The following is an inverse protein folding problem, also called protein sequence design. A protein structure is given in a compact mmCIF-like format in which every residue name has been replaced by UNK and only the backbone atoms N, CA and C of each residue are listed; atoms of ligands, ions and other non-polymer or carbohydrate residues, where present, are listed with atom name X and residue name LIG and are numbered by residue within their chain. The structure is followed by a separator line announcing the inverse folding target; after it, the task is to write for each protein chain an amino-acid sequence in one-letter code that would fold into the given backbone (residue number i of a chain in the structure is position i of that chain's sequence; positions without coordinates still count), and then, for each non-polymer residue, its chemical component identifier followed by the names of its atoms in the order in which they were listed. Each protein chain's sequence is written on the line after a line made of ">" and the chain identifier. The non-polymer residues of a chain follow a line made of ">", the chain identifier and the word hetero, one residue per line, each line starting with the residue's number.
data_IF_481675287816
#
_entry.id   IF_481675287816
#
_cell.length_a   1.000
_cell.length_b   1.000
_cell.length_c   1.000
_cell.angle_alpha   90.00
_cell.angle_beta   90.00
_cell.angle_gamma   90.00
#
_symmetry.space_group_name_H-M   'P 1'
#
loop_
_entity.id
_entity.type
_entity.pdbx_description
1 polymer ?
#
# COMPACT_ATOMS: atom_id res chain seq x y z
N UNK A 1 12.67 -1.56 -16.56
CA UNK A 1 14.05 -2.12 -16.32
C UNK A 1 14.24 -3.07 -15.20
N UNK A 2 14.45 -4.30 -15.18
CA UNK A 2 15.16 -5.30 -14.25
C UNK A 2 16.50 -4.22 -14.15
N UNK A 3 16.36 -3.72 -13.32
CA UNK A 3 17.77 -3.03 -12.78
C UNK A 3 18.39 -3.83 -12.04
N UNK A 4 19.35 -4.53 -12.05
CA UNK A 4 20.34 -5.13 -11.49
C UNK A 4 20.88 -6.81 -10.97
N UNK A 5 21.27 -7.63 -11.62
CA UNK A 5 21.83 -8.59 -11.03
C UNK A 5 22.38 -8.87 -9.77
N UNK A 6 22.14 -8.18 -9.08
CA UNK A 6 22.86 -7.76 -7.60
C UNK A 6 21.74 -8.21 -6.82
N UNK A 7 21.44 -9.75 -6.31
CA UNK A 7 20.67 -10.49 -5.50
C UNK A 7 21.51 -9.77 -3.74
N UNK A 8 21.68 -8.96 -3.34
CA UNK A 8 22.33 -8.90 -2.13
C UNK A 8 21.13 -8.16 -1.58
N UNK A 9 20.86 -8.86 -0.13
CA UNK A 9 20.02 -8.09 0.34
C UNK A 9 18.34 -8.84 -0.01
N UNK A 10 18.59 -9.55 -0.86
CA UNK A 10 16.61 -10.43 -1.21
C UNK A 10 17.13 -11.76 -0.29
N UNK A 11 17.70 -12.47 -0.24
CA UNK A 11 17.80 -13.67 0.80
C UNK A 11 17.96 -13.26 2.51
N UNK A 12 16.73 -12.74 2.54
CA UNK A 12 16.51 -12.27 4.16
C UNK A 12 15.61 -13.16 4.97
N UNK A 13 15.18 -12.90 5.77
CA UNK A 13 14.00 -13.50 6.81
C UNK A 13 13.16 -13.27 6.37
N UNK A 14 12.81 -12.11 5.96
CA UNK A 14 11.45 -11.92 5.34
C UNK A 14 11.16 -13.00 4.18
N UNK A 15 12.22 -12.38 3.04
CA UNK A 15 12.18 -13.59 2.19
C UNK A 15 12.16 -15.10 2.28
N UNK A 16 12.35 -15.23 3.29
CA UNK A 16 11.90 -17.03 3.41
C UNK A 16 11.02 -16.89 3.88
N UNK A 17 10.41 -16.35 4.98
CA UNK A 17 9.06 -16.13 5.95
C UNK A 17 8.11 -16.01 4.49
N UNK A 18 8.06 -15.61 3.29
CA UNK A 18 7.20 -15.30 2.26
C UNK A 18 7.09 -16.26 1.20
N UNK A 19 8.07 -16.76 1.31
CA UNK A 19 8.81 -17.97 0.03
C UNK A 19 7.69 -18.91 -0.23
N UNK A 20 7.06 -19.36 0.68
CA UNK A 20 5.46 -20.23 0.35
C UNK A 20 4.53 -19.89 0.21
N UNK A 21 3.73 -19.87 -1.28
CA UNK A 21 2.87 -19.36 -1.89
C UNK A 21 1.72 -19.47 -1.07
N UNK A 22 0.85 -18.40 -0.65
CA UNK A 22 -0.21 -18.12 0.58
C UNK A 22 -1.10 -17.17 -0.13
N UNK A 23 -2.15 -18.10 -1.06
CA UNK A 23 -2.78 -17.26 -1.34
C UNK A 23 -3.93 -15.85 -1.52
N UNK A 24 -4.03 -15.12 -1.78
CA UNK A 24 -4.94 -13.73 -0.96
C UNK A 24 -5.75 -14.36 -0.77
N UNK A 25 -7.27 -13.87 0.29
CA UNK A 25 -8.17 -14.52 0.81
C UNK A 25 -9.26 -12.86 0.85
N UNK A 26 -10.25 -13.25 0.20
CA UNK A 26 -11.07 -11.96 -0.04
C UNK A 26 -12.12 -12.06 1.25
N UNK A 27 -11.70 -12.65 2.38
CA UNK A 27 -12.83 -12.38 3.45
C UNK A 27 -13.38 -11.03 4.07
N UNK A 28 -12.76 -10.26 3.32
CA UNK A 28 -13.41 -8.38 3.82
C UNK A 28 -15.04 -8.62 3.01
N UNK A 29 -15.68 -8.43 3.62
CA UNK A 29 -17.10 -7.59 3.28
C UNK A 29 -16.77 -6.50 2.84
N UNK A 30 -17.42 -5.86 2.27
CA UNK A 30 -17.42 -4.05 1.65
C UNK A 30 -18.19 -3.72 2.89
N UNK A 31 -17.87 -2.48 2.91
CA UNK A 31 -18.77 -2.14 4.62
C UNK A 31 -17.80 -2.28 5.91
N UNK A 32 -16.99 -3.52 6.01
CA UNK A 32 -16.72 -3.74 7.32
C UNK A 32 -15.48 -2.71 7.59
N UNK A 33 -14.84 -2.57 8.19
CA UNK A 33 -14.16 -1.90 8.76
C UNK A 33 -12.52 -2.27 8.89
N UNK A 34 -11.92 -1.50 8.16
CA UNK A 34 -10.75 -2.06 8.19
C UNK A 34 -9.30 -2.13 9.24
N UNK A 35 -8.60 -3.31 9.15
CA UNK A 35 -7.71 -3.24 10.25
C UNK A 35 -6.99 -2.33 10.57
N UNK A 36 -7.01 -1.65 11.71
CA UNK A 36 -6.19 -0.88 12.12
C UNK A 36 -4.28 -1.34 11.92
N UNK A 37 -3.96 -0.03 12.00
CA UNK A 37 -2.29 -0.22 11.26
C UNK A 37 -1.66 0.79 12.11
N UNK A 38 -0.14 0.69 12.55
CA UNK A 38 0.64 1.85 12.85
C UNK A 38 1.70 1.73 12.02
N UNK A 39 2.64 2.49 11.21
CA UNK A 39 3.87 2.31 10.64
C UNK A 39 4.49 3.55 10.22
N UNK A 40 5.89 3.23 10.25
CA UNK A 40 6.64 4.30 9.65
C UNK A 40 6.19 5.14 8.39
N UNK A 41 6.21 6.01 8.58
CA UNK A 41 6.01 6.92 7.00
C UNK A 41 6.97 7.71 6.81
N UNK A 42 8.19 6.99 5.69
CA UNK A 42 9.73 6.96 5.75
C UNK A 42 9.58 8.34 5.34
N UNK A 43 9.29 8.74 4.45
CA UNK A 43 9.37 10.18 3.80
C UNK A 43 9.24 11.53 5.06
N UNK A 44 8.34 10.96 6.03
CA UNK A 44 8.13 12.32 7.40
C UNK A 44 8.88 11.87 8.32
N UNK A 45 9.30 10.78 8.49
CA UNK A 45 10.51 10.54 9.36
C UNK A 45 9.15 9.87 11.16
N UNK A 46 8.63 9.69 11.02
CA UNK A 46 7.48 9.39 11.89
C UNK A 46 6.37 8.81 11.40
N UNK A 47 6.00 7.75 13.08
CA UNK A 47 4.66 6.83 12.98
C UNK A 47 3.60 7.27 12.61
N UNK A 48 2.56 6.69 11.72
CA UNK A 48 1.35 6.91 11.26
C UNK A 48 -0.05 5.71 11.77
N UNK A 49 -0.83 6.19 12.16
CA UNK A 49 -2.04 5.13 12.13
C UNK A 49 -3.01 5.50 11.20
N UNK A 50 -3.68 4.36 10.57
CA UNK A 50 -4.78 4.37 10.19
C UNK A 50 -6.11 5.38 10.45
N UNK A 51 -6.30 5.27 11.76
CA UNK A 51 -6.78 6.46 12.21
C UNK A 51 -6.52 8.19 12.14
N UNK A 52 -5.15 7.96 12.08
CA UNK A 52 -4.76 9.65 11.47
C UNK A 52 -4.83 9.99 10.28
N UNK A 53 -5.79 9.34 9.29
CA UNK A 53 -6.44 9.34 7.94
C UNK A 53 -7.69 9.49 7.90
N UNK A 54 -8.22 8.99 8.69
CA UNK A 54 -9.89 8.03 9.52
C UNK A 54 -10.46 9.15 10.12
N UNK A 55 -11.43 9.89 10.08
CA UNK A 55 -12.14 10.48 11.70
C UNK A 55 -12.51 9.55 12.26
N UNK A 56 -11.67 8.70 13.14
CA UNK A 56 -11.94 8.47 14.48
C UNK A 56 -11.17 8.47 15.71
N UNK A 57 -10.38 10.06 15.15
CA UNK A 57 -9.81 10.95 16.37
C UNK A 57 -11.35 11.50 16.85
N UNK A 58 -11.46 11.57 18.20
CA UNK A 58 -12.64 12.42 18.73
C UNK A 58 -12.00 13.80 19.25
N UNK A 59 -10.58 14.12 18.93
CA UNK A 59 -10.17 15.39 19.29
C UNK A 59 -9.56 16.12 18.16
N UNK A 60 -9.90 16.09 16.60
CA UNK A 60 -9.36 16.60 15.98
C UNK A 60 -10.66 16.48 14.98
N UNK A 61 -11.83 17.13 14.91
CA UNK A 61 -13.18 16.10 14.09
C UNK A 61 -12.87 17.52 12.51
N UNK A 62 -11.72 18.15 12.08
CA UNK A 62 -12.25 19.12 10.83
C UNK A 62 -10.58 18.44 9.78
N UNK A 63 -9.52 17.69 10.44
CA UNK A 63 -8.57 17.96 9.72
C UNK A 63 -8.35 16.53 9.02
N UNK A 64 -9.09 15.24 9.52
CA UNK A 64 -8.44 14.11 8.94
C UNK A 64 -9.69 12.90 8.17
N UNK A 65 -10.93 13.50 8.11
CA UNK A 65 -12.03 13.09 7.56
C UNK A 65 -11.76 12.79 6.17
N UNK A 66 -10.75 12.21 5.46
CA UNK A 66 -10.39 12.08 4.24
C UNK A 66 -10.77 10.24 4.06
N UNK A 67 -11.62 10.07 2.79
CA UNK A 67 -11.14 8.73 1.98
C UNK A 67 -9.78 8.29 1.92
N UNK A 68 -9.45 6.90 2.26
CA UNK A 68 -8.11 6.49 1.92
C UNK A 68 -7.92 5.56 0.73
N UNK A 69 -7.14 5.59 0.15
CA UNK A 69 -6.58 4.41 -0.79
C UNK A 69 -5.29 4.23 -0.24
N UNK A 70 -5.11 2.71 -0.02
CA UNK A 70 -4.21 2.04 0.59
C UNK A 70 -3.84 1.21 -0.87
N UNK A 71 -2.54 1.19 -1.13
CA UNK A 71 -1.99 0.58 -1.87
C UNK A 71 -0.45 -0.28 -1.64
N UNK A 72 -1.03 -1.80 -1.41
CA UNK A 72 0.25 -2.25 -0.93
C UNK A 72 0.93 -2.75 -2.01
N UNK A 73 2.17 -2.92 -1.99
CA UNK A 73 2.96 -3.20 -3.50
C UNK A 73 3.83 -3.75 -2.79
N UNK A 74 4.67 -4.73 -3.84
CA UNK A 74 5.54 -5.91 -4.09
C UNK A 74 6.66 -5.25 -4.09
N UNK A 75 7.74 -5.18 -3.17
CA UNK A 75 9.45 -4.30 -3.58
C UNK A 75 10.56 -5.88 -2.82
N UNK A 76 11.45 -6.14 -3.73
CA UNK A 76 12.17 -7.18 -3.41
C UNK A 76 13.28 -6.43 -2.21
N UNK A 77 13.93 -5.24 -3.00
CA UNK A 77 14.78 -4.57 -2.25
C UNK A 77 15.01 -3.29 -3.03
N UNK A 78 15.62 -2.44 -2.68
CA UNK A 78 15.30 -1.45 -3.01
C UNK A 78 16.11 -0.99 -4.29
N UNK A 79 16.07 -2.10 -5.34
CA UNK A 79 17.48 -2.07 -6.69
C UNK A 79 16.12 -3.45 -7.18
N UNK A 80 15.52 -3.60 -6.79
CA UNK A 80 14.64 -4.90 -7.35
C UNK A 80 12.96 -5.02 -7.09
N UNK A 81 12.27 -4.40 -8.41
CA UNK A 81 10.66 -4.50 -8.07
C UNK A 81 10.23 -5.49 -8.83
N UNK A 82 9.39 -5.80 -8.19
CA UNK A 82 8.20 -6.64 -8.95
C UNK A 82 8.08 -6.30 -10.56
N UNK A 83 8.18 -6.91 -11.49
CA UNK A 83 7.66 -6.42 -12.66
C UNK A 83 5.96 -5.84 -12.90
N UNK A 84 4.97 -6.53 -12.15
CA UNK A 84 4.11 -6.25 -12.33
C UNK A 84 3.64 -5.05 -11.37
N UNK A 85 4.49 -4.70 -10.46
CA UNK A 85 4.42 -3.81 -9.97
C UNK A 85 4.49 -2.48 -9.74
N UNK A 86 6.27 -2.32 -10.61
CA UNK A 86 6.89 -1.07 -10.55
C UNK A 86 5.89 0.08 -11.99
N UNK A 87 5.25 -0.38 -12.23
CA UNK A 87 4.32 0.08 -13.64
C UNK A 87 2.88 0.98 -13.28
N UNK A 88 2.93 -0.01 -12.45
CA UNK A 88 1.26 0.89 -11.35
C UNK A 88 1.86 1.77 -9.81
N UNK A 89 3.01 1.64 -9.51
CA UNK A 89 3.92 2.43 -8.76
C UNK A 89 4.22 3.68 -9.26
N UNK A 90 4.57 3.74 -10.35
CA UNK A 90 4.96 4.89 -11.10
C UNK A 90 3.41 5.65 -12.07
N UNK A 91 2.36 4.71 -11.92
CA UNK A 91 1.17 5.61 -12.28
C UNK A 91 0.44 6.30 -11.27
N UNK A 92 0.58 5.40 -9.50
CA UNK A 92 0.39 6.05 -8.95
C UNK A 92 0.68 7.47 -8.36
N UNK A 93 2.47 7.28 -8.74
CA UNK A 93 2.72 8.57 -8.16
C UNK A 93 2.65 9.87 -9.31
N UNK A 94 2.26 9.32 -10.74
CA UNK A 94 2.11 10.51 -11.58
C UNK A 94 0.70 11.15 -11.04
N UNK A 95 -0.34 9.91 -10.76
CA UNK A 95 -1.69 10.54 -10.54
C UNK A 95 -1.63 11.22 -9.22
N UNK A 96 -0.94 10.93 -8.39
CA UNK A 96 -0.89 11.17 -6.96
C UNK A 96 -1.79 12.62 -6.64
N UNK A 97 -1.73 13.67 -7.48
CA UNK A 97 -2.63 14.97 -7.80
C UNK A 97 -3.99 15.13 -7.82
N UNK A 98 -4.25 14.09 -8.47
CA UNK A 98 -5.79 13.58 -8.90
C UNK A 98 -6.06 13.29 -7.52
N UNK A 99 -5.68 12.43 -6.60
CA UNK A 99 -6.08 11.78 -5.44
C UNK A 99 -6.17 12.89 -4.17
N UNK A 100 -5.23 14.12 -4.37
CA UNK A 100 -5.45 14.92 -3.52
C UNK A 100 -6.88 15.96 -3.76
N UNK A 101 -6.35 15.90 -5.00
CA UNK A 101 -7.82 17.04 -5.40
C UNK A 101 -9.18 16.49 -5.14
N UNK A 102 -9.88 15.64 -5.09
CA UNK A 102 -10.55 14.45 -4.75
C UNK A 102 -10.82 14.35 -3.33
N UNK A 103 -9.80 14.77 -2.83
CA UNK A 103 -9.83 15.22 -1.45
C UNK A 103 -9.38 13.81 -0.43
N UNK A 104 -8.84 12.73 -1.55
CA UNK A 104 -8.50 11.64 -0.49
C UNK A 104 -6.84 11.13 -0.46
N UNK A 105 -6.70 10.57 0.24
CA UNK A 105 -5.22 10.09 0.94
C UNK A 105 -4.77 8.83 -0.05
N UNK A 106 -3.41 8.89 -0.18
CA UNK A 106 -2.77 7.52 -1.19
C UNK A 106 -2.06 7.28 -0.38
N UNK A 107 -2.23 5.96 0.35
CA UNK A 107 -0.77 5.39 1.27
C UNK A 107 -0.35 4.50 0.59
N UNK A 108 0.81 4.22 0.00
CA UNK A 108 1.66 2.85 -0.38
C UNK A 108 2.02 2.52 1.14
N UNK A 109 1.91 1.02 0.99
CA UNK A 109 2.33 0.14 2.05
C UNK A 109 3.84 -0.61 1.10
N UNK A 110 4.66 -1.12 1.92
CA UNK A 110 5.52 -1.73 1.16
C UNK A 110 6.13 -2.81 2.39
N UNK A 111 6.56 -3.71 2.25
CA UNK A 111 7.40 -4.82 2.97
C UNK A 111 9.39 -4.81 3.09
N UNK A 112 9.32 -3.87 2.59
CA UNK A 112 10.87 -3.05 2.67
C UNK A 112 11.05 -2.51 4.03
N UNK A 113 12.26 -2.42 4.50
CA UNK A 113 12.57 -2.15 6.22
C UNK A 113 12.59 -0.38 5.57
N UNK A 114 12.79 0.41 7.00
CA UNK A 114 13.27 2.43 6.71
C UNK A 114 14.33 1.95 5.73
N UNK A 115 15.50 1.53 5.65
CA UNK A 115 16.62 2.05 4.84
C UNK A 115 16.41 2.00 3.40
N UNK A 116 15.65 0.39 2.95
CA UNK A 116 15.81 0.44 1.71
C UNK A 116 14.30 1.09 1.20
N UNK A 117 13.43 1.59 1.99
CA UNK A 117 12.28 2.13 2.19
C UNK A 117 12.95 3.68 1.28
N UNK A 118 13.56 4.32 2.29
CA UNK A 118 13.76 5.44 1.90
C UNK A 118 14.90 5.55 0.28
N UNK A 119 15.45 4.79 0.29
CA UNK A 119 16.25 4.47 -1.39
C UNK A 119 15.32 4.43 -2.02
N UNK A 120 14.35 3.56 -1.79
CA UNK A 120 13.02 3.36 -2.94
C UNK A 120 12.37 4.80 -3.11
N UNK A 121 11.86 5.60 -2.17
CA UNK A 121 11.24 6.97 -1.77
C UNK A 121 11.80 8.03 -2.78
N UNK A 122 13.55 7.89 -2.81
CA UNK A 122 14.80 8.95 -3.67
C UNK A 122 14.79 8.57 -4.73
N UNK A 123 14.61 7.13 -5.16
CA UNK A 123 15.27 6.33 -6.50
C UNK A 123 13.71 7.40 -7.09
N UNK A 124 12.75 6.56 -6.75
CA UNK A 124 11.55 7.34 -7.77
C UNK A 124 10.53 8.10 -7.62
N UNK A 125 11.51 8.91 -6.41
CA UNK A 125 11.17 10.35 -6.50
C UNK A 125 9.03 10.90 -6.00
N UNK A 126 8.64 9.47 -5.29
CA UNK A 126 7.67 9.11 -4.70
C UNK A 126 7.43 10.89 -3.99
N UNK A 127 6.01 11.11 -4.64
CA UNK A 127 5.00 11.98 -3.77
C UNK A 127 4.47 11.72 -3.00
N UNK A 128 3.84 10.41 -3.19
CA UNK A 128 2.75 9.59 -2.04
C UNK A 128 3.65 9.49 -0.73
N UNK A 129 2.58 9.54 0.30
CA UNK A 129 3.49 9.01 1.75
C UNK A 129 3.91 7.48 1.08
N UNK A 130 4.82 6.68 1.89
CA UNK A 130 5.58 5.58 1.66
C UNK A 130 5.87 4.85 3.14
N UNK A 131 5.08 3.94 3.54
CA UNK A 131 4.97 3.15 5.27
C UNK A 131 5.97 2.36 5.07
N UNK A 132 6.91 1.61 5.78
CA UNK A 132 7.39 0.74 5.88
C UNK A 132 6.81 -0.70 6.61
N UNK A 133 6.36 -1.54 6.48
CA UNK A 133 6.19 -2.62 7.11
C UNK A 133 7.10 -4.19 6.80
N UNK A 134 8.12 -3.79 7.44
CA UNK A 134 9.08 -5.11 7.28
C UNK A 134 9.17 -5.99 7.99
N UNK A 135 7.45 -6.43 8.79
CA UNK A 135 7.55 -7.65 9.73
C UNK A 135 5.97 -8.48 8.54
N UNK A 136 5.79 -7.90 7.63
CA UNK A 136 4.41 -8.10 6.75
C UNK A 136 3.22 -8.19 7.42
N UNK A 137 2.87 -7.58 8.93
CA UNK A 137 1.91 -7.76 9.65
C UNK A 137 0.66 -7.49 9.37
N UNK A 138 1.01 -6.11 8.70
CA UNK A 138 -0.37 -5.22 7.73
C UNK A 138 -0.65 -6.02 6.48
N UNK A 139 0.04 -6.29 6.07
CA UNK A 139 -0.30 -7.61 4.71
C UNK A 139 -0.71 -8.39 5.07
N UNK A 140 -0.55 -9.08 6.37
CA UNK A 140 -1.12 -10.76 6.88
C UNK A 140 -2.46 -9.77 7.63
N UNK A 141 -2.79 -9.13 7.65
CA UNK A 141 -3.97 -8.56 8.51
C UNK A 141 -5.07 -8.43 7.20
N UNK A 142 -3.97 -7.52 6.60
CA UNK A 142 -5.12 -7.38 5.05
C UNK A 142 -5.08 -8.40 3.95
N UNK A 143 -4.99 -9.58 4.04
CA UNK A 143 -4.79 -10.89 4.07
C UNK A 143 -4.60 -10.71 2.42
N UNK A 144 -3.64 -9.82 2.11
CA UNK A 144 -2.91 -9.75 0.30
C UNK A 144 -2.34 -11.05 0.04
N UNK A 145 -2.06 -11.87 0.56
CA UNK A 145 -1.11 -13.13 0.52
C UNK A 145 0.13 -13.34 0.59
N UNK A 146 1.09 -14.22 -0.20
CA UNK A 146 2.76 -13.96 0.03
C UNK A 146 2.63 -15.28 -0.83
N UNK A 147 4.30 -14.70 -1.91
CA UNK A 147 4.29 -15.58 -2.71
C UNK A 147 6.10 -15.14 -3.31
N UNK A 148 7.18 -16.16 -3.52
CA UNK A 148 8.53 -16.02 -3.71
C UNK A 148 9.02 -14.31 -3.07
N UNK A 149 9.04 -15.12 -1.38
CA UNK A 149 9.93 -14.33 -0.62
C UNK A 149 9.42 -12.90 -0.70
N UNK A 150 7.84 -12.19 -0.80
CA UNK A 150 7.30 -11.01 -0.52
C UNK A 150 5.79 -11.58 -0.50
N UNK A 151 4.90 -10.25 0.49
CA UNK A 151 3.76 -10.64 0.13
C UNK A 151 3.10 -9.95 -1.30
N UNK A 152 1.76 -10.29 -1.35
CA UNK A 152 1.84 -9.96 -2.69
C UNK A 152 0.61 -8.44 -3.19
N UNK A 153 0.73 -7.87 -3.81
CA UNK A 153 -0.08 -6.92 -4.07
C UNK A 153 -1.45 -6.51 -3.75
N UNK A 154 -1.90 -5.63 -2.89
CA UNK A 154 -3.77 -5.55 -3.08
C UNK A 154 -3.80 -4.01 -2.82
N UNK A 155 -5.05 -3.23 -3.50
CA UNK A 155 -5.27 -1.62 -3.39
C UNK A 155 -7.00 -2.23 -2.06
N UNK A 156 -6.73 -0.93 -1.66
CA UNK A 156 -8.33 -1.25 -0.88
C UNK A 156 -8.59 0.18 -1.04
N UNK A 157 -9.90 0.98 -1.27
CA UNK A 157 -10.57 2.39 -0.79
C UNK A 157 -11.01 2.02 0.48
N UNK A 158 -11.53 2.96 1.30
CA UNK A 158 -11.64 3.41 2.82
C UNK A 158 -11.95 4.14 2.44
N UNK A 159 -13.63 4.65 3.32
CA UNK A 159 -14.25 5.89 3.57
C UNK A 159 -13.88 6.72 4.56
N UNK A 160 -14.52 7.76 5.02
CA UNK A 160 -13.84 8.33 6.05
C UNK A 160 -13.94 7.96 7.47
N UNK A 161 -14.91 6.81 7.57
CA UNK A 161 -14.98 6.23 8.42
C UNK A 161 -14.03 4.57 8.60
N UNK A 162 -13.01 4.31 8.03
CA UNK A 162 -12.40 3.21 7.65
C UNK A 162 -13.40 2.23 7.19
N UNK A 163 -14.31 2.52 6.73
CA UNK A 163 -14.76 1.12 6.11
C UNK A 163 -14.32 0.81 4.74
N UNK A 164 -13.77 -0.64 4.47
CA UNK A 164 -13.62 -1.04 2.98
C UNK A 164 -14.91 -0.70 1.90
N UNK A 165 -14.61 0.54 1.24
CA UNK A 165 -15.75 0.49 0.20
C UNK A 165 -15.22 -0.40 -0.99
N UNK A 166 -14.18 -0.30 -1.67
CA UNK A 166 -13.14 -1.24 -2.95
C UNK A 166 -12.18 -2.30 -2.13
N UNK A 167 -12.14 -3.22 -2.92
CA UNK A 167 -10.63 -4.16 -2.37
C UNK A 167 -10.14 -4.57 -3.80
N UNK A 168 -9.01 -4.65 -4.01
CA UNK A 168 -8.61 -5.32 -5.42
C UNK A 168 -7.66 -6.29 -4.36
N UNK A 169 -7.42 -7.50 -5.02
CA UNK A 169 -6.34 -8.73 -4.91
C UNK A 169 -6.04 -9.48 -6.16
N UNK A 170 -4.41 -9.81 -5.91
CA UNK A 170 -4.14 -10.20 -6.73
C UNK A 170 -4.18 -10.95 -7.68
N UNK A 171 -4.35 -10.92 -8.82
CA UNK A 171 -4.31 -12.15 -10.01
C UNK A 171 -3.69 -11.79 -10.68
N UNK A 172 -2.94 -13.12 -12.11
CA UNK A 172 -2.24 -12.62 -12.85
C UNK A 172 -2.79 -12.04 -13.65
N UNK A 173 -4.20 -11.89 -13.86
CA UNK A 173 -4.91 -11.18 -15.49
C UNK A 173 -4.86 -10.00 -15.26
N UNK A 174 -4.57 -9.21 -13.46
CA UNK A 174 -4.70 -8.10 -13.39
C UNK A 174 -3.93 -8.05 -11.80
N UNK A 175 -3.31 -7.67 -11.62
CA UNK A 175 -2.06 -7.54 -10.44
C UNK A 175 -2.56 -6.49 -9.98
N UNK A 176 -2.87 -5.55 -10.42
CA UNK A 176 -3.35 -4.63 -9.64
C UNK A 176 -3.98 -3.89 -10.34
N UNK A 177 -5.14 -2.75 -9.59
CA UNK A 177 -6.69 -2.24 -9.81
C UNK A 177 -5.79 -0.78 -10.60
N UNK A 178 -6.48 -0.59 -12.02
CA UNK A 178 -5.62 0.86 -12.25
C UNK A 178 -5.92 1.75 -11.38
N UNK A 179 -5.74 2.78 -11.90
CA UNK A 179 -5.27 4.35 -11.07
C UNK A 179 -6.93 4.65 -11.26
N UNK A 180 -7.48 4.59 -12.88
CA UNK A 180 -8.28 5.02 -13.23
C UNK A 180 -9.46 4.57 -12.42
N UNK A 181 -9.94 3.51 -11.76
CA UNK A 181 -10.75 2.44 -10.62
C UNK A 181 -10.43 2.81 -9.76
N UNK A 182 -9.25 3.14 -9.14
CA UNK A 182 -9.47 3.68 -7.79
C UNK A 182 -10.37 5.05 -7.62
N UNK A 183 -9.66 5.81 -8.43
CA UNK A 183 -10.67 7.41 -8.51
C UNK A 183 -11.57 7.60 -8.74
N UNK A 184 -12.31 6.15 -9.58
CA UNK A 184 -13.61 5.55 -10.17
C UNK A 184 -14.11 5.52 -8.84
N UNK A 185 -13.82 4.97 -7.63
CA UNK A 185 -14.50 4.59 -6.77
C UNK A 185 -14.16 5.52 -5.37
N UNK A 186 -13.37 6.15 -5.38
CA UNK A 186 -13.54 7.41 -4.52
C UNK A 186 -14.48 8.39 -5.09
N UNK A 187 -14.71 8.84 -6.29
CA UNK A 187 -15.98 9.57 -6.80
C UNK A 187 -16.88 8.81 -6.32
N UNK A 188 -17.22 7.70 -6.18
CA UNK A 188 -18.72 6.87 -5.50
C UNK A 188 -18.82 7.05 -4.29
N UNK A 189 -17.77 7.67 -3.49
CA UNK A 189 -17.91 8.02 -1.82
C UNK A 189 -19.11 8.35 -1.74
N UNK A 190 -19.82 7.93 -0.74
CA UNK A 190 -20.99 9.39 -0.09
C UNK A 190 -19.94 10.67 0.28
N UNK A 191 -20.69 11.82 0.19
CA UNK A 191 -19.64 12.97 0.53
C UNK A 191 -20.24 13.02 2.21
#
# INVERSE_FOLDING_TARGET
>A
MLTSTDFRGLLNRRFFNNFMPIPATNQFSLGSLAPPFQLLNVGAGRQVRLSDFTGNRQEDMEAWNRPVVLAFTRIFTQKQYCPLCFPHIQALNEAYGEFVQRGADLLMITSTDPRQSQMVLSDLKLKMPLLSDPSCRVFRAYQTGQALGAPLPAQFVLDRTAKIRYRHSFSFLEPNASVDRLLAEIDRLPQ
#
